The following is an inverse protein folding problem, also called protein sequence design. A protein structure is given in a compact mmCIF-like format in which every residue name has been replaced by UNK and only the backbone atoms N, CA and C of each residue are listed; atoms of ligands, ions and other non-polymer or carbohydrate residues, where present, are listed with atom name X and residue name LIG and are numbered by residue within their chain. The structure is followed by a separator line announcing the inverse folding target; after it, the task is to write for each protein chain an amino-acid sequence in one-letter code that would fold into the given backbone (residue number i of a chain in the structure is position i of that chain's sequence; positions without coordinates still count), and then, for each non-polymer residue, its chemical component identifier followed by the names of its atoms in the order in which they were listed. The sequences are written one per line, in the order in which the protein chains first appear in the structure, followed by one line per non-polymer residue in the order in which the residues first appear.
data_IF_462667404195
#
_entry.id   IF_462667404195
#
_cell.length_a   1.000
_cell.length_b   1.000
_cell.length_c   1.000
_cell.angle_alpha   90.00
_cell.angle_beta   90.00
_cell.angle_gamma   90.00
#
_symmetry.space_group_name_H-M   'P 1'
#
loop_
_entity.id
_entity.type
_entity.pdbx_description
1 polymer ?
#
# COMPACT_ATOMS: atom_id res chain seq x y z
N UNK A 1 13.04 -15.56 -24.03
CA UNK A 1 14.12 -15.76 -23.03
C UNK A 1 14.25 -14.93 -22.30
N UNK A 2 14.60 -13.84 -22.81
CA UNK A 2 14.97 -12.45 -21.89
C UNK A 2 14.16 -11.72 -20.78
N UNK A 3 12.87 -12.23 -21.62
CA UNK A 3 11.47 -12.05 -20.17
C UNK A 3 11.24 -12.82 -18.97
N UNK A 4 11.44 -14.19 -19.02
CA UNK A 4 11.31 -15.16 -17.88
C UNK A 4 13.41 -14.82 -17.24
N UNK A 5 14.04 -14.20 -18.39
CA UNK A 5 15.31 -14.20 -16.92
C UNK A 5 15.31 -12.72 -16.51
N UNK A 6 14.09 -11.55 -16.75
CA UNK A 6 13.48 -10.62 -16.39
C UNK A 6 12.97 -10.49 -14.94
N UNK A 7 12.10 -11.94 -15.14
CA UNK A 7 10.97 -12.11 -13.91
C UNK A 7 11.72 -12.56 -13.19
N UNK A 8 12.77 -13.96 -13.49
CA UNK A 8 13.71 -14.69 -12.45
C UNK A 8 14.28 -13.57 -11.79
N UNK A 9 14.95 -12.29 -12.52
CA UNK A 9 15.90 -11.68 -11.96
C UNK A 9 14.82 -10.31 -10.69
N UNK A 10 13.73 -10.25 -10.95
CA UNK A 10 12.27 -9.58 -10.17
C UNK A 10 12.68 -10.38 -9.32
N UNK A 11 12.27 -12.35 -9.01
CA UNK A 11 12.10 -12.60 -7.89
C UNK A 11 13.05 -12.38 -7.19
N UNK A 12 14.31 -12.65 -7.56
CA UNK A 12 15.82 -12.67 -6.97
C UNK A 12 15.96 -11.42 -5.65
N UNK A 13 15.52 -10.08 -6.80
CA UNK A 13 15.82 -9.05 -5.85
C UNK A 13 14.30 -8.99 -5.20
N UNK A 14 13.29 -9.43 -5.54
CA UNK A 14 12.18 -8.98 -4.33
C UNK A 14 12.68 -9.75 -2.83
N UNK A 15 13.19 -10.87 -3.23
CA UNK A 15 13.42 -11.82 -2.25
C UNK A 15 14.71 -10.97 -1.01
N UNK A 16 15.57 -10.58 -1.70
CA UNK A 16 16.91 -10.32 -1.62
C UNK A 16 16.54 -8.85 -0.66
N UNK A 17 16.15 -7.82 -1.65
CA UNK A 17 15.36 -6.47 -1.28
C UNK A 17 14.24 -6.45 0.12
N UNK A 18 13.55 -7.50 -0.26
CA UNK A 18 12.05 -7.50 0.72
C UNK A 18 12.68 -8.01 2.16
N UNK A 19 13.54 -9.07 2.43
CA UNK A 19 14.21 -9.11 3.52
C UNK A 19 15.24 -8.35 4.24
N UNK A 20 15.79 -7.63 3.68
CA UNK A 20 16.88 -6.29 4.07
C UNK A 20 15.65 -5.16 4.12
N UNK A 21 14.85 -5.04 3.39
CA UNK A 21 13.67 -3.89 3.53
C UNK A 21 13.02 -4.30 5.14
N UNK A 22 12.13 -5.19 5.36
CA UNK A 22 11.82 -5.68 6.80
C UNK A 22 13.12 -5.67 7.91
N UNK A 23 13.94 -6.43 7.28
CA UNK A 23 15.33 -6.09 9.22
C UNK A 23 15.04 -4.23 9.23
N UNK A 24 15.44 -3.40 8.48
CA UNK A 24 15.82 -1.79 8.74
C UNK A 24 14.29 -1.52 9.16
N UNK A 25 13.09 -1.85 8.56
CA UNK A 25 11.40 -1.60 9.23
C UNK A 25 11.94 -1.94 11.12
N UNK A 26 12.59 -3.11 11.42
CA UNK A 26 12.75 -4.26 12.69
C UNK A 26 13.09 -2.99 13.22
N UNK A 27 14.92 -2.49 12.71
CA UNK A 27 15.65 -2.13 13.13
C UNK A 27 15.38 -0.51 13.72
N UNK A 28 14.74 0.18 12.70
CA UNK A 28 14.40 1.88 12.95
C UNK A 28 13.07 1.28 14.30
N UNK A 29 12.34 0.18 14.31
CA UNK A 29 11.06 0.26 15.47
C UNK A 29 12.59 0.18 16.71
N UNK A 30 13.07 -0.56 17.23
CA UNK A 30 14.03 -0.69 18.18
C UNK A 30 15.06 0.70 18.05
N UNK A 31 15.86 1.16 17.27
CA UNK A 31 16.51 2.22 17.77
C UNK A 31 15.47 3.30 17.97
N UNK A 32 14.53 3.21 17.57
CA UNK A 32 13.32 4.85 17.78
C UNK A 32 12.70 4.15 19.14
N UNK A 33 12.90 3.36 19.57
CA UNK A 33 12.20 2.46 21.27
C UNK A 33 10.69 2.59 20.56
N UNK A 34 10.21 2.66 19.38
CA UNK A 34 8.37 2.86 19.39
C UNK A 34 8.35 1.25 18.93
N UNK A 35 6.91 0.33 19.02
CA UNK A 35 6.28 -0.39 18.41
C UNK A 35 6.44 -0.25 16.98
N UNK A 36 6.94 -1.49 16.20
CA UNK A 36 7.32 -1.89 15.01
C UNK A 36 6.05 -1.53 14.09
N UNK A 37 4.76 -1.54 14.55
CA UNK A 37 3.39 -1.11 13.64
C UNK A 37 3.45 0.14 13.58
N UNK A 38 3.87 0.90 14.69
CA UNK A 38 3.86 2.78 13.98
C UNK A 38 5.06 3.10 12.54
N UNK A 39 6.29 2.19 13.05
CA UNK A 39 6.92 2.14 12.04
C UNK A 39 6.70 2.01 10.55
N UNK A 40 5.91 0.51 10.81
CA UNK A 40 5.38 0.03 9.40
C UNK A 40 4.31 0.64 8.82
N UNK A 41 3.74 1.29 9.67
CA UNK A 41 2.30 2.47 9.37
C UNK A 41 2.75 3.83 8.60
N UNK A 42 3.66 4.05 9.14
CA UNK A 42 4.30 5.61 9.04
C UNK A 42 5.88 5.79 7.62
N UNK A 43 6.57 5.12 8.12
CA UNK A 43 7.82 4.91 7.63
C UNK A 43 7.84 4.16 6.20
N UNK A 44 7.89 2.86 6.43
CA UNK A 44 7.76 1.89 6.02
C UNK A 44 6.47 2.12 4.41
N UNK A 45 5.44 2.49 5.18
CA UNK A 45 3.81 2.84 4.26
C UNK A 45 4.69 3.77 3.18
N UNK A 46 5.08 4.83 3.86
CA UNK A 46 5.87 6.11 2.90
C UNK A 46 6.59 5.63 2.20
N UNK A 47 7.74 5.06 2.35
CA UNK A 47 8.76 4.38 1.37
C UNK A 47 8.21 3.49 0.47
N UNK A 48 6.99 2.57 0.64
CA UNK A 48 6.86 1.63 -0.26
C UNK A 48 5.75 2.32 -1.40
N UNK A 49 4.97 3.48 -0.86
CA UNK A 49 4.19 4.11 -1.59
C UNK A 49 4.94 5.52 -2.56
N UNK A 50 6.63 5.40 -2.22
CA UNK A 50 7.04 6.64 -2.56
C UNK A 50 6.78 6.52 -4.47
N UNK A 51 6.76 5.68 -5.11
CA UNK A 51 7.04 5.29 -6.66
C UNK A 51 5.21 5.77 -7.09
N UNK A 52 4.10 5.59 -6.46
CA UNK A 52 2.59 6.19 -6.48
C UNK A 52 2.88 7.48 -6.18
N UNK A 53 3.46 8.09 -5.40
CA UNK A 53 3.22 9.60 -4.79
C UNK A 53 4.28 10.46 -6.24
N UNK A 54 5.64 9.66 -6.50
CA UNK A 54 6.28 10.16 -7.82
C UNK A 54 4.97 10.34 -9.07
N UNK A 55 4.82 9.26 -9.65
CA UNK A 55 4.16 9.11 -10.69
C UNK A 55 2.60 9.87 -10.51
N UNK A 56 2.42 9.86 -9.55
CA UNK A 56 0.85 10.95 -9.46
C UNK A 56 1.34 12.40 -9.06
N UNK A 57 2.68 12.89 -8.53
CA UNK A 57 2.92 13.99 -8.62
C UNK A 57 3.39 14.77 -10.03
N UNK A 58 4.35 13.46 -10.47
CA UNK A 58 4.39 13.99 -11.97
C UNK A 58 3.12 14.34 -12.82
N UNK A 59 2.28 13.08 -12.79
CA UNK A 59 0.72 13.43 -13.47
C UNK A 59 0.16 14.76 -13.45
N UNK A 60 0.15 15.03 -12.52
CA UNK A 60 -0.47 16.41 -11.64
C UNK A 60 0.08 17.87 -12.41
N UNK A 61 1.59 17.82 -12.16
CA UNK A 61 2.45 18.85 -12.98
C UNK A 61 2.19 18.97 -14.25
N UNK A 62 2.16 17.86 -15.25
CA UNK A 62 1.97 17.51 -16.51
C UNK A 62 0.20 17.44 -16.51
N UNK A 63 -0.49 18.43 -16.02
CA UNK A 63 -1.89 18.78 -15.85
C UNK A 63 -3.02 17.58 -15.95
N UNK A 64 -2.43 15.98 -15.74
CA UNK A 64 -3.00 14.92 -16.13
C UNK A 64 -3.19 14.25 -14.79
N UNK A 65 -3.76 14.77 -13.43
CA UNK A 65 -3.99 14.15 -12.26
C UNK A 65 -4.75 13.21 -11.69
N UNK A 66 -5.63 12.98 -12.77
CA UNK A 66 -6.73 12.05 -12.63
C UNK A 66 -5.85 10.44 -12.77
N UNK A 67 -4.56 10.58 -13.65
CA UNK A 67 -3.71 9.24 -13.57
C UNK A 67 -3.45 9.07 -11.88
N UNK A 68 -3.13 10.13 -11.24
CA UNK A 68 -2.45 10.08 -10.26
C UNK A 68 -3.87 9.40 -8.89
N UNK A 69 -5.22 9.90 -9.51
CA UNK A 69 -6.29 9.47 -8.69
C UNK A 69 -6.43 7.88 -8.68
N UNK A 70 -6.91 7.82 -9.99
CA UNK A 70 -6.95 6.24 -10.70
C UNK A 70 -5.94 5.21 -9.85
N UNK A 71 -4.64 5.62 -9.84
CA UNK A 71 -3.33 5.14 -8.92
C UNK A 71 -3.13 4.87 -7.59
N UNK A 72 -3.64 5.86 -7.24
CA UNK A 72 -3.55 6.45 -5.77
C UNK A 72 -5.04 5.01 -4.93
N UNK A 73 -6.22 4.89 -6.21
CA UNK A 73 -7.24 4.63 -5.49
C UNK A 73 -7.44 2.71 -5.82
N UNK A 74 -6.63 2.84 -6.72
CA UNK A 74 -6.23 1.29 -7.62
C UNK A 74 -5.56 0.32 -6.79
N UNK A 75 -4.25 1.09 -6.05
CA UNK A 75 -3.13 0.89 -5.31
C UNK A 75 -3.88 0.21 -3.94
N UNK A 76 -4.92 1.17 -3.20
CA UNK A 76 -5.82 0.85 -2.27
C UNK A 76 -6.69 -0.33 -2.25
N UNK A 77 -7.27 -0.54 -3.73
CA UNK A 77 -8.01 -2.37 -4.14
C UNK A 77 -7.35 -3.62 -3.97
N UNK A 78 -5.57 -2.88 -4.63
CA UNK A 78 -4.46 -3.93 -4.60
C UNK A 78 -4.33 -4.26 -2.99
N UNK A 79 -3.83 -3.33 -2.54
CA UNK A 79 -3.19 -3.09 -1.40
C UNK A 79 -4.56 -4.56 -0.11
N UNK A 80 -5.24 -3.92 -0.29
CA UNK A 80 -6.43 -4.79 0.72
C UNK A 80 -6.70 -5.98 -0.13
N UNK A 81 -7.19 -5.92 -1.25
CA UNK A 81 -8.34 -6.82 -1.83
C UNK A 81 -7.32 -8.10 -2.63
N UNK A 82 -5.54 -7.49 -3.39
CA UNK A 82 -5.24 -8.87 -3.60
C UNK A 82 -4.21 -8.91 -2.19
N UNK A 83 -3.19 -8.18 -1.85
CA UNK A 83 -1.81 -8.03 -1.14
C UNK A 83 -2.43 -9.04 0.12
N UNK A 84 -3.32 -8.30 1.04
CA UNK A 84 -3.62 -8.93 2.11
C UNK A 84 -4.72 -10.09 2.29
N UNK A 85 -5.29 -10.35 1.37
CA UNK A 85 -5.78 -11.39 0.51
C UNK A 85 -4.94 -12.41 0.62
N UNK A 86 -4.14 -12.48 -0.12
CA UNK A 86 -3.06 -13.46 -0.18
C UNK A 86 -2.56 -13.27 0.58
N UNK A 87 -2.10 -12.35 1.39
CA UNK A 87 -1.31 -12.88 3.43
C UNK A 87 -1.74 -13.69 3.78
N UNK A 88 -3.79 -13.56 4.08
CA UNK A 88 -4.55 -14.39 4.82
C UNK A 88 -4.62 -16.23 4.43
N UNK A 89 -4.15 -15.93 3.22
CA UNK A 89 -4.03 -17.60 2.37
C UNK A 89 -3.11 -18.44 3.50
N UNK A 90 -2.11 -17.69 4.07
CA UNK A 90 -1.34 -18.69 4.94
C UNK A 90 -1.53 -18.56 6.50
N UNK A 91 -2.69 -18.33 6.60
CA UNK A 91 -3.55 -18.21 7.70
C UNK A 91 -4.24 -16.97 8.44
N UNK A 92 -5.18 -17.27 9.99
CA UNK A 92 -4.95 -16.24 10.33
C UNK A 92 -4.40 -15.28 10.75
N UNK A 93 -4.58 -14.24 11.16
CA UNK A 93 -3.74 -12.27 11.23
C UNK A 93 -4.53 -12.41 12.54
N UNK A 94 -3.49 -12.44 13.57
CA UNK A 94 -4.29 -11.61 14.86
C UNK A 94 -3.85 -9.95 14.96
N UNK A 95 -5.18 -9.38 15.02
CA UNK A 95 -4.72 -8.12 15.78
C UNK A 95 -5.27 -7.34 17.07
N UNK A 96 -5.13 -6.82 17.54
CA UNK A 96 -5.72 -6.14 18.96
C UNK A 96 -6.34 -4.96 18.24
N UNK A 97 -7.19 -4.94 18.74
CA UNK A 97 -8.01 -3.58 18.74
C UNK A 97 -7.16 -2.21 19.06
N UNK A 98 -6.51 -2.60 19.74
CA UNK A 98 -5.56 -0.91 20.38
C UNK A 98 -4.86 -1.17 18.86
N UNK A 99 -4.01 -1.57 18.39
CA UNK A 99 -3.10 -1.76 17.39
C UNK A 99 -4.04 -1.38 15.75
N UNK A 100 -5.03 -1.87 16.24
CA UNK A 100 -5.54 -1.86 14.45
C UNK A 100 -6.75 -0.19 14.36
N UNK A 101 -7.30 0.06 15.82
CA UNK A 101 -8.72 0.66 16.02
C UNK A 101 -8.62 2.07 14.87
N UNK A 102 -7.57 3.24 15.93
CA UNK A 102 -7.88 4.47 14.73
C UNK A 102 -7.14 4.37 13.42
N UNK A 103 -6.26 3.86 13.08
CA UNK A 103 -6.15 4.25 11.79
C UNK A 103 -6.83 3.38 11.02
N UNK A 104 -7.33 2.40 11.37
CA UNK A 104 -8.14 1.18 10.59
C UNK A 104 -9.52 2.32 10.31
N UNK A 105 -10.11 2.55 11.33
CA UNK A 105 -11.33 3.62 11.19
C UNK A 105 -11.21 5.02 10.34
N UNK A 106 -9.62 5.47 10.41
CA UNK A 106 -9.15 6.50 9.45
C UNK A 106 -9.52 5.81 7.82
N UNK A 107 -8.65 4.70 7.50
CA UNK A 107 -8.62 4.22 6.02
C UNK A 107 -10.36 4.07 5.91
N UNK A 108 -11.43 3.62 6.68
CA UNK A 108 -13.01 3.70 6.58
C UNK A 108 -13.43 4.70 6.16
N UNK A 109 -12.80 5.81 6.55
CA UNK A 109 -13.48 7.22 6.26
C UNK A 109 -12.85 7.45 5.18
N UNK A 110 -11.45 7.21 4.50
CA UNK A 110 -11.01 8.29 3.68
C UNK A 110 -11.95 8.10 2.09
N UNK A 111 -12.25 6.24 1.73
CA UNK A 111 -13.16 6.16 1.11
C UNK A 111 -14.19 6.92 0.50
N UNK A 112 -14.85 6.98 1.91
CA UNK A 112 -16.63 7.84 2.23
C UNK A 112 -16.45 8.98 1.62
N UNK A 113 -14.84 10.02 2.34
CA UNK A 113 -14.75 11.37 2.22
C UNK A 113 -14.23 11.59 0.86
N UNK A 114 -13.54 10.68 -0.04
CA UNK A 114 -12.88 11.04 -1.14
C UNK A 114 -14.51 10.65 -2.05
N UNK A 115 -15.67 9.74 -2.01
CA UNK A 115 -16.29 10.10 -2.66
C UNK A 115 -17.29 11.37 -2.53
N UNK A 116 -17.25 11.98 -1.30
CA UNK A 116 -18.49 12.81 -0.73
C UNK A 116 -17.82 14.50 -1.79
N UNK A 117 -16.39 13.76 -1.82
CA UNK A 117 -15.67 15.46 -2.65
C UNK A 117 -15.70 15.11 -4.06
N UNK A 118 -15.90 13.91 -4.48
CA UNK A 118 -16.15 13.48 -5.64
C UNK A 118 -17.74 13.78 -6.36
N UNK A 119 -18.58 13.92 -5.55
CA UNK A 119 -20.06 13.76 -5.96
C UNK A 119 -19.87 14.80 -7.38
N UNK A 120 -19.24 15.97 -6.94
CA UNK A 120 -20.02 16.92 -8.13
C UNK A 120 -19.19 16.75 -9.58
N UNK A 121 -18.01 15.71 -9.95
CA UNK A 121 -18.11 15.15 -10.59
C UNK A 121 -16.27 15.62 -10.36
N UNK A 122 -15.39 16.54 -9.94
CA UNK A 122 -14.26 16.82 -9.25
C UNK A 122 -13.79 17.10 -8.43
N UNK A 123 -12.57 16.47 -7.80
CA UNK A 123 -11.61 17.31 -6.71
C UNK A 123 -11.18 18.23 -6.38
N UNK A 124 -11.71 19.79 -6.03
CA UNK A 124 -11.52 20.66 -6.25
C UNK A 124 -10.11 21.20 -5.04
N UNK A 125 -9.43 21.82 -5.23
CA UNK A 125 -8.12 22.57 -4.36
C UNK A 125 -8.44 22.64 -3.24
N UNK A 126 -9.28 23.41 -2.84
CA UNK A 126 -9.76 23.22 -1.18
C UNK A 126 -10.22 21.61 -0.87
N UNK A 127 -10.62 21.00 -1.43
CA UNK A 127 -11.08 19.38 -0.81
C UNK A 127 -9.49 18.71 -0.74
N UNK A 128 -8.85 18.50 -1.92
CA UNK A 128 -7.45 17.84 -2.24
C UNK A 128 -6.59 18.72 -0.61
N UNK A 129 -6.16 19.92 -0.39
CA UNK A 129 -5.99 20.57 1.22
C UNK A 129 -6.45 19.81 2.26
N UNK A 130 -7.84 19.68 1.96
CA UNK A 130 -8.60 19.35 3.48
C UNK A 130 -8.42 17.31 3.48
N UNK A 131 -8.03 16.81 2.70
CA UNK A 131 -7.53 15.42 2.40
C UNK A 131 -5.85 15.88 2.92
N UNK A 132 -5.02 16.78 2.48
CA UNK A 132 -3.47 16.34 2.67
C UNK A 132 -3.45 16.78 4.24
N UNK A 133 -4.77 17.96 5.01
CA UNK A 133 -4.16 18.25 6.21
C UNK A 133 -4.59 17.24 7.10
N UNK A 134 -5.91 16.36 6.91
CA UNK A 134 -5.88 15.17 7.67
C UNK A 134 -4.63 14.31 7.34
N UNK A 135 -4.39 13.97 6.40
CA UNK A 135 -3.04 13.27 6.80
C UNK A 135 -1.71 13.74 7.38
N UNK A 136 -1.30 15.10 7.42
CA UNK A 136 -0.64 15.51 8.53
C UNK A 136 -0.96 15.72 9.76
N UNK A 137 -2.01 15.89 10.78
CA UNK A 137 -2.82 15.58 11.44
C UNK A 137 -2.53 14.35 12.27
N UNK A 138 -2.88 13.37 11.40
CA UNK A 138 -3.21 12.13 11.44
C UNK A 138 -1.90 11.81 11.77
N UNK A 139 -0.48 11.87 11.03
CA UNK A 139 0.76 11.69 10.89
C UNK A 139 1.52 12.31 11.99
N UNK A 140 1.01 13.63 12.46
CA UNK A 140 1.41 14.36 13.38
C UNK A 140 0.81 13.97 15.16
N UNK A 141 0.09 13.29 14.81
CA UNK A 141 -0.83 12.32 15.83
C UNK A 141 -0.25 11.38 16.43
N UNK A 142 0.16 10.52 15.08
CA UNK A 142 0.69 9.15 15.37
C UNK A 142 2.38 9.60 15.78
N UNK A 143 2.94 10.00 15.07
CA UNK A 143 4.40 10.57 15.95
C UNK A 143 4.35 10.88 17.68
N UNK A 144 3.58 11.99 17.64
CA UNK A 144 3.40 12.74 19.30
C UNK A 144 3.00 11.18 20.01
N UNK A 145 1.97 10.42 19.45
CA UNK A 145 2.26 9.06 20.10
C UNK A 145 3.17 8.07 20.66
N UNK A 146 4.17 7.80 19.34
CA UNK A 146 5.09 7.49 19.45
C UNK A 146 6.27 7.56 20.33
N UNK A 147 6.34 8.97 20.41
CA UNK A 147 7.34 9.50 21.41
C UNK A 147 7.34 9.70 22.58
N UNK A 148 5.50 9.89 22.70
CA UNK A 148 5.03 9.39 24.19
C UNK A 148 5.35 8.21 25.16
N UNK A 149 5.23 7.31 23.62
CA UNK A 149 5.12 5.74 24.10
C UNK A 149 6.29 5.50 24.27
N UNK A 150 7.76 5.53 24.20
CA UNK A 150 9.17 5.75 24.22
C UNK A 150 9.80 5.24 25.58
N UNK A 151 10.46 4.03 25.14
CA UNK A 151 10.45 3.24 26.23
C UNK A 151 10.19 2.06 26.83
N UNK A 152 8.78 1.69 26.43
CA UNK A 152 7.88 0.20 26.42
C UNK A 152 9.00 -1.03 25.60
N UNK A 153 9.40 -1.89 26.11
CA UNK A 153 10.54 -2.91 25.95
C UNK A 153 9.63 -3.36 24.23
N UNK A 154 10.25 -3.32 23.53
CA UNK A 154 10.14 -3.91 21.89
C UNK A 154 10.82 -4.75 22.49
N UNK A 155 10.43 -5.84 22.53
CA UNK A 155 11.53 -7.44 22.39
C UNK A 155 11.03 -7.67 20.46
N UNK A 156 11.67 -7.25 20.25
CA UNK A 156 12.14 -7.47 18.45
C UNK A 156 13.41 -8.16 18.53
N UNK A 157 12.92 -9.87 17.82
CA UNK A 157 13.79 -10.69 17.74
C UNK A 157 14.73 -10.00 16.64
N UNK A 158 15.12 -8.70 16.32
CA UNK A 158 15.62 -7.76 15.32
C UNK A 158 17.63 -8.16 16.22
N UNK A 159 18.25 -8.96 15.12
CA UNK A 159 19.31 -8.52 15.77
C UNK A 159 20.14 -7.57 15.99
N UNK A 160 21.44 -7.68 16.46
CA UNK A 160 22.23 -6.24 16.79
C UNK A 160 22.42 -5.08 15.48
N UNK A 161 21.54 -4.90 14.27
CA UNK A 161 22.08 -3.77 13.94
C UNK A 161 22.15 -2.57 14.21
N UNK A 162 23.12 -1.93 14.08
CA UNK A 162 23.48 -0.54 14.44
C UNK A 162 22.29 0.64 13.35
N UNK A 163 22.18 1.71 14.06
CA UNK A 163 21.49 2.72 12.85
C UNK A 163 21.57 2.58 11.78
N UNK A 164 22.84 3.02 11.14
CA UNK A 164 23.55 3.49 9.92
C UNK A 164 23.40 2.16 9.45
N UNK A 165 23.62 0.87 9.69
CA UNK A 165 23.41 -0.38 8.83
C UNK A 165 21.59 -0.62 8.69
N UNK A 166 20.57 -0.67 9.78
CA UNK A 166 19.15 -0.33 9.43
C UNK A 166 18.78 0.46 8.69
N UNK A 167 19.32 1.73 8.41
CA UNK A 167 19.00 3.05 7.28
C UNK A 167 19.77 2.24 5.99
N UNK A 168 20.86 1.86 5.85
CA UNK A 168 21.63 1.02 4.67
C UNK A 168 20.69 0.28 3.84
N UNK A 169 20.02 -1.13 5.03
CA UNK A 169 19.48 -1.99 4.19
C UNK A 169 17.87 -1.00 3.56
N UNK A 170 17.26 -0.60 4.59
CA UNK A 170 16.28 0.55 4.39
C UNK A 170 16.24 0.83 2.98
N UNK A 171 17.67 1.60 2.72
CA UNK A 171 17.17 2.49 0.88
C UNK A 171 17.65 1.32 -0.04
N UNK A 172 18.66 0.73 0.43
CA UNK A 172 19.21 -0.75 -0.65
C UNK A 172 18.06 -1.86 -0.44
N UNK A 173 16.92 -2.29 0.52
CA UNK A 173 16.16 -2.60 0.09
C UNK A 173 14.83 -2.53 -0.54
N UNK A 174 14.33 -1.29 -0.23
CA UNK A 174 13.10 -0.56 -0.96
C UNK A 174 14.03 -0.49 -2.83
N UNK A 175 15.30 0.42 -2.93
CA UNK A 175 15.61 0.55 -4.26
C UNK A 175 15.85 -1.33 -5.13
N UNK A 176 15.42 -2.38 -4.55
CA UNK A 176 15.88 -3.63 -4.68
C UNK A 176 14.39 -3.80 -4.87
N UNK A 177 13.67 -3.54 -4.15
CA UNK A 177 11.89 -3.59 -4.18
C UNK A 177 11.36 -2.86 -5.26
N UNK A 178 11.85 -1.77 -5.56
CA UNK A 178 11.71 -0.89 -6.83
C UNK A 178 11.82 -1.67 -8.23
N UNK A 179 13.08 -1.61 -7.98
CA UNK A 179 13.87 -2.42 -8.89
C UNK A 179 13.09 -3.92 -9.91
N UNK A 180 13.07 -4.55 -8.27
CA UNK A 180 12.13 -5.48 -8.75
C UNK A 180 11.01 -5.58 -9.28
N UNK A 181 9.97 -4.60 -8.95
CA UNK A 181 8.53 -4.21 -9.89
C UNK A 181 8.90 -4.06 -11.42
N UNK A 182 10.13 -3.09 -11.84
CA UNK A 182 10.15 -2.92 -13.14
C UNK A 182 10.52 -4.47 -13.60
N UNK A 183 11.68 -4.88 -12.99
CA UNK A 183 11.76 -5.81 -13.66
C UNK A 183 10.64 -6.89 -13.99
N UNK A 184 9.51 -6.83 -12.82
CA UNK A 184 8.38 -7.95 -13.65
C UNK A 184 7.19 -7.37 -14.21
N UNK A 185 7.18 -6.17 -14.11
CA UNK A 185 6.42 -5.30 -14.96
C UNK A 185 7.31 -5.53 -16.62
N UNK A 186 8.33 -5.25 -16.75
CA UNK A 186 8.70 -5.39 -18.03
C UNK A 186 9.06 -6.66 -18.67
N UNK A 187 9.01 -8.28 -18.16
CA UNK A 187 8.96 -9.19 -17.99
C UNK A 187 7.57 -9.83 -18.72
N UNK A 188 6.72 -9.35 -17.74
CA UNK A 188 5.23 -9.65 -17.69
C UNK A 188 4.89 -9.36 -19.00
N UNK A 189 5.22 -7.67 -19.08
CA UNK A 189 4.90 -6.82 -20.48
C UNK A 189 5.03 -7.83 -21.88
N UNK A 190 6.00 -8.09 -21.93
CA UNK A 190 6.91 -9.09 -22.45
C UNK A 190 6.39 -10.54 -23.08
N UNK A 191 5.50 -11.30 -22.29
CA UNK A 191 4.93 -12.32 -22.36
C UNK A 191 3.56 -12.25 -22.46
N UNK A 192 3.00 -11.22 -22.03
CA UNK A 192 2.44 -11.03 -22.44
C UNK A 192 1.10 -10.43 -23.63
N UNK A 193 2.28 -9.44 -24.28
CA UNK A 193 2.02 -9.13 -25.43
C UNK A 193 2.69 -10.18 -26.65
N UNK A 194 3.32 -10.90 -26.17
CA UNK A 194 3.87 -11.91 -27.16
C UNK A 194 2.42 -13.12 -27.41
N UNK A 195 1.86 -13.11 -26.11
CA UNK A 195 0.49 -14.13 -26.31
C UNK A 195 -0.93 -13.28 -26.76
N UNK A 196 -0.65 -12.05 -27.36
CA UNK A 196 -1.56 -11.80 -28.38
C UNK A 196 -2.46 -10.81 -26.95
N UNK A 197 -1.87 -10.67 -25.60
CA UNK A 197 -2.81 -9.93 -24.62
C UNK A 197 -3.05 -8.44 -24.86
N UNK A 198 -4.70 -8.00 -24.87
CA UNK A 198 -4.40 -6.54 -25.04
C UNK A 198 -3.47 -5.45 -24.13
N UNK A 199 -2.95 -4.15 -24.78
CA UNK A 199 -2.32 -3.20 -23.75
C UNK A 199 -3.00 -2.86 -23.00
N UNK A 200 -4.42 -2.19 -22.70
CA UNK A 200 -5.11 -2.12 -21.59
C UNK A 200 -5.22 -2.76 -19.88
N UNK A 201 -5.66 -3.87 -20.66
CA UNK A 201 -4.84 -5.29 -19.86
C UNK A 201 -3.54 -5.27 -19.00
N UNK A 202 -2.97 -5.01 -19.95
CA UNK A 202 -0.92 -4.84 -19.72
C UNK A 202 -1.20 -4.01 -18.36
N UNK A 203 -1.73 -2.75 -18.47
CA UNK A 203 -1.55 -2.06 -18.38
C UNK A 203 -2.41 -1.67 -16.64
N UNK A 204 -3.76 -2.00 -16.88
CA UNK A 204 -4.66 -2.41 -15.86
C UNK A 204 -4.20 -3.23 -14.52
N UNK A 205 -3.63 -4.09 -14.98
CA UNK A 205 -3.60 -5.43 -14.41
C UNK A 205 -1.94 -5.59 -13.80
N UNK A 206 -0.86 -5.47 -15.01
CA UNK A 206 0.51 -5.76 -14.41
C UNK A 206 1.18 -4.64 -14.05
N UNK A 207 0.71 -3.57 -14.56
CA UNK A 207 1.59 -2.40 -13.82
C UNK A 207 1.31 -1.87 -12.67
N UNK A 208 -0.56 -2.37 -12.46
CA UNK A 208 -0.62 -1.75 -11.01
C UNK A 208 -0.45 -2.80 -9.80
N UNK A 209 -0.13 -4.07 -10.57
CA UNK A 209 0.91 -5.06 -9.54
C UNK A 209 2.06 -5.24 -9.15
N UNK A 210 3.03 -4.56 -10.61
CA UNK A 210 4.05 -4.22 -10.36
C UNK A 210 4.44 -3.10 -9.98
N UNK A 211 3.96 -1.89 -9.31
CA UNK A 211 3.71 -0.79 -8.60
C UNK A 211 3.57 -1.23 -7.16
N UNK A 212 2.62 -2.04 -7.06
CA UNK A 212 2.88 -2.50 -5.45
C UNK A 212 3.51 -3.52 -4.84
N UNK A 213 4.41 -4.25 -5.99
CA UNK A 213 5.48 -5.15 -5.26
C UNK A 213 6.20 -4.79 -4.39
N UNK A 214 6.67 -3.54 -3.83
CA UNK A 214 7.11 -3.13 -2.20
C UNK A 214 6.16 -3.84 -1.00
N UNK A 215 5.00 -3.28 -1.91
CA UNK A 215 4.24 -3.44 -0.52
C UNK A 215 4.07 -5.34 -0.47
N UNK A 216 3.96 -5.88 -1.63
CA UNK A 216 3.35 -7.36 -1.73
C UNK A 216 4.50 -8.35 -0.87
N UNK A 217 6.18 -7.66 -1.46
CA UNK A 217 6.93 -8.76 -1.10
C UNK A 217 7.00 -8.31 0.69
N UNK A 218 7.25 -6.93 1.08
CA UNK A 218 7.01 -6.55 2.48
C UNK A 218 5.46 -7.38 3.47
N UNK A 219 5.08 -7.47 2.90
CA UNK A 219 3.56 -7.69 3.72
C UNK A 219 3.27 -9.53 4.11
N UNK A 220 3.98 -10.00 2.94
CA UNK A 220 4.33 -11.89 2.61
C UNK A 220 5.60 -11.80 3.59
N UNK A 221 6.47 -11.33 3.32
CA UNK A 221 7.72 -11.73 4.02
C UNK A 221 7.39 -11.28 5.67
N UNK A 222 6.86 -10.64 6.33
CA UNK A 222 6.41 -9.65 7.67
C UNK A 222 5.72 -11.54 8.18
N UNK A 223 4.50 -11.56 7.31
CA UNK A 223 3.75 -12.55 7.50
C UNK A 223 4.97 -13.99 7.43
N UNK A 224 5.64 -14.28 7.07
CA UNK A 224 6.57 -15.87 6.57
C UNK A 224 7.16 -15.49 7.93
N UNK A 225 7.64 -14.24 8.60
CA UNK A 225 8.80 -14.17 9.61
C UNK A 225 7.75 -13.75 11.09
N UNK A 226 6.83 -13.96 10.96
CA UNK A 226 5.90 -14.11 12.27
C UNK A 226 5.87 -12.13 12.88
N UNK A 227 5.64 -11.35 11.79
CA UNK A 227 5.60 -10.16 11.78
C UNK A 227 4.47 -9.84 11.13
N UNK A 228 3.31 -10.01 11.81
CA UNK A 228 1.86 -9.63 10.90
C UNK A 228 1.64 -7.94 11.52
N UNK A 229 1.90 -7.70 12.43
CA UNK A 229 1.93 -6.56 12.58
C UNK A 229 2.11 -5.35 11.77
N UNK A 230 3.76 -5.99 11.53
CA UNK A 230 4.25 -4.98 10.02
C UNK A 230 3.51 -5.14 8.92
N UNK A 231 3.25 -6.15 8.59
CA UNK A 231 2.22 -5.97 7.38
C UNK A 231 1.06 -5.41 7.34
N UNK A 232 0.09 -5.50 8.19
CA UNK A 232 -1.35 -5.15 8.42
C UNK A 232 -0.84 -3.47 8.37
N UNK A 233 0.36 -3.19 9.37
CA UNK A 233 0.69 -1.86 9.61
C UNK A 233 1.46 -0.70 8.31
N UNK A 234 1.85 -1.85 7.56
CA UNK A 234 2.08 -1.15 6.04
C UNK A 234 1.06 -0.90 5.21
N UNK A 235 0.12 -1.91 4.63
CA UNK A 235 -0.87 -1.74 4.07
C UNK A 235 -1.87 -0.77 4.56
N UNK A 236 -2.12 -0.60 5.54
CA UNK A 236 -3.06 0.64 6.70
C UNK A 236 -2.53 1.54 6.35
N UNK A 237 -0.76 2.19 6.51
CA UNK A 237 -0.10 3.27 6.57
C UNK A 237 -0.34 3.34 4.94
N UNK A 238 0.14 2.73 3.54
CA UNK A 238 0.06 3.24 2.19
C UNK A 238 -1.63 3.43 1.84
N UNK A 239 -2.45 3.01 2.47
CA UNK A 239 -3.94 3.29 1.98
C UNK A 239 -4.34 4.64 2.32
N UNK A 240 -3.84 4.94 3.84
CA UNK A 240 -3.67 6.12 4.19
C UNK A 240 -2.88 7.62 3.64
N UNK A 241 -1.80 6.89 3.22
CA UNK A 241 -1.20 7.73 2.67
C UNK A 241 -1.37 7.95 0.96
N UNK A 242 -2.04 7.01 0.30
CA UNK A 242 -2.41 6.86 -1.21
C UNK A 242 -3.90 8.00 -1.33
N UNK A 243 -4.83 7.73 -0.29
CA UNK A 243 -6.09 8.33 -0.13
C UNK A 243 -6.32 9.47 0.49
N UNK A 244 -5.06 9.94 0.87
CA UNK A 244 -5.05 11.36 1.66
C UNK A 244 -3.83 12.44 1.23
N UNK A 245 -2.20 11.59 1.40
CA UNK A 245 -1.31 12.63 0.65
C UNK A 245 -1.18 12.87 -0.61
N UNK A 246 -1.54 11.23 -1.10
CA UNK A 246 -1.22 11.46 -3.00
C UNK A 246 -2.02 12.20 -3.50
N UNK A 247 -3.75 12.11 -3.23
CA UNK A 247 -4.63 12.51 -3.81
C UNK A 247 -4.70 14.27 -3.25
N UNK A 248 -4.25 14.08 -1.94
CA UNK A 248 -4.40 15.49 -1.38
C UNK A 248 -3.20 16.30 -1.94
N UNK A 249 -2.02 16.16 -2.43
CA UNK A 249 -1.01 16.73 -3.06
C UNK A 249 -1.15 16.70 -4.99
N UNK A 250 -1.89 15.40 -5.25
CA UNK A 250 -2.06 15.65 -6.85
C UNK A 250 -3.00 17.21 -7.38
N UNK A 251 -4.27 16.91 -6.27
CA UNK A 251 -5.20 17.99 -6.27
C UNK A 251 -5.05 19.36 -6.17
N UNK A 252 -4.19 19.05 -5.05
CA UNK A 252 -4.02 20.68 -5.29
C UNK A 252 -2.34 21.88 -5.45
N UNK A 253 -2.07 20.57 -6.47
CA UNK A 253 -1.24 20.90 -8.00
C UNK A 253 -2.45 21.71 -9.23
N UNK A 254 -3.01 20.41 -8.85
CA UNK A 254 -4.41 20.58 -10.15
C UNK A 254 -5.10 20.09 -9.95
N UNK A 255 -6.56 20.79 -10.25
CA UNK A 255 -7.95 20.05 -9.65
C UNK A 255 -8.40 19.14 -10.34
N UNK A 256 -8.59 17.54 -9.65
CA UNK A 256 -8.77 16.71 -10.29
C UNK A 256 -10.38 16.27 -11.32
N UNK A 257 -10.87 16.17 -12.50
CA UNK A 257 -11.56 15.81 -13.14
C UNK A 257 -11.82 14.24 -12.47
N UNK A 258 -12.67 13.95 -12.00
CA UNK A 258 -12.91 12.33 -11.29
C UNK A 258 -14.53 11.76 -12.54
N UNK A 259 -13.92 10.77 -13.17
CA UNK A 259 -15.14 9.62 -13.86
C UNK A 259 -15.46 9.26 -12.92
N UNK A 260 -16.63 9.57 -12.11
CA UNK A 260 -17.69 9.06 -11.55
C UNK A 260 -17.95 7.84 -10.83
N UNK A 261 -18.51 7.22 -12.58
CA UNK A 261 -18.99 6.03 -12.03
C UNK A 261 -17.15 4.66 -12.22
N UNK A 262 -16.35 5.14 -12.56
CA UNK A 262 -15.03 4.48 -11.75
C UNK A 262 -14.51 4.35 -10.74
N UNK A 263 -14.68 5.97 -10.30
CA UNK A 263 -14.12 5.96 -9.20
C UNK A 263 -15.14 6.10 -7.87
N UNK A 264 -16.43 5.54 -7.95
CA UNK A 264 -17.15 5.26 -7.11
C UNK A 264 -17.34 3.47 -7.29
N UNK A 265 -16.60 2.97 -8.22
CA UNK A 265 -17.14 1.59 -8.15
C UNK A 265 -15.27 1.21 -7.34
N UNK A 266 -13.90 1.48 -7.50
CA UNK A 266 -12.93 1.68 -7.03
C UNK A 266 -12.94 1.66 -5.80
N UNK A 267 -14.04 3.02 -4.93
CA UNK A 267 -14.32 3.22 -3.54
C UNK A 267 -14.79 2.53 -2.91
N UNK A 268 -16.20 1.99 -3.75
CA UNK A 268 -17.03 0.91 -3.32
C UNK A 268 -15.99 -0.28 -3.24
N UNK A 269 -15.02 -0.97 -3.79
CA UNK A 269 -14.32 -1.94 -3.83
C UNK A 269 -13.47 -2.24 -2.36
N UNK A 270 -12.51 -0.86 -2.62
CA UNK A 270 -11.89 -0.69 -1.22
C UNK A 270 -12.23 -0.46 0.25
N UNK A 271 -13.42 0.31 0.58
CA UNK A 271 -14.31 0.16 1.01
C UNK A 271 -14.48 -1.15 2.14
N UNK A 272 -15.13 -2.16 0.55
CA UNK A 272 -15.85 -3.71 1.04
C UNK A 272 -14.77 -4.03 1.59
N UNK A 273 -13.59 -4.01 0.85
CA UNK A 273 -12.45 -4.59 1.05
C UNK A 273 -11.84 -4.38 2.78
N UNK A 274 -12.18 -2.96 2.84
CA UNK A 274 -11.43 -2.81 4.30
C UNK A 274 -12.60 -3.47 5.48
N UNK A 275 -13.93 -3.48 5.27
CA UNK A 275 -14.76 -4.07 5.88
C UNK A 275 -14.88 -5.43 5.89
N UNK A 276 -14.31 -6.31 5.24
CA UNK A 276 -13.57 -7.70 5.16
C UNK A 276 -12.73 -7.85 5.85
N UNK A 277 -11.69 -6.83 6.51
CA UNK A 277 -10.81 -7.27 7.24
C UNK A 277 -11.14 -6.41 8.98
N UNK A 278 -12.14 -6.12 8.72
CA UNK A 278 -12.98 -5.95 10.78
C UNK A 278 -12.53 -7.20 11.58
N UNK A 279 -11.51 -6.61 12.84
CA UNK A 279 -11.64 -8.11 12.90
C UNK A 279 -12.55 -8.81 14.15
N UNK A 280 -12.69 -9.63 14.09
CA UNK A 280 -13.79 -10.23 15.17
C UNK A 280 -13.53 -10.03 16.06
N UNK A 281 -14.48 -11.08 17.15
CA UNK A 281 -14.38 -10.45 18.53
C UNK A 281 -13.20 -11.10 19.31
N UNK A 282 -12.77 -11.99 18.66
CA UNK A 282 -11.33 -12.70 19.33
C UNK A 282 -9.87 -12.07 18.50
N UNK A 283 -10.09 -10.62 17.94
CA UNK A 283 -9.20 -10.28 17.12
C UNK A 283 -8.51 -10.99 16.14
N UNK A 284 -8.86 -12.09 15.74
CA UNK A 284 -8.89 -12.51 14.57
C UNK A 284 -9.20 -12.20 13.14
N UNK A 285 -8.34 -11.97 12.03
CA UNK A 285 -9.03 -12.08 10.73
C UNK A 285 -8.48 -13.31 10.31
N UNK A 286 -9.80 -14.20 9.94
CA UNK A 286 -9.64 -15.40 9.70
C UNK A 286 -9.41 -15.64 8.14
N UNK A 287 -8.69 -17.09 8.03
CA UNK A 287 -8.48 -16.78 6.58
C UNK A 287 -9.46 -17.07 5.13
N UNK A 288 -10.55 -17.51 5.67
CA UNK A 288 -11.54 -17.54 4.65
C UNK A 288 -11.73 -15.96 4.21
N UNK A 289 -11.53 -15.02 4.96
CA UNK A 289 -11.61 -13.56 4.01
C UNK A 289 -10.80 -13.48 3.43
N UNK A 290 -9.91 -14.22 3.63
CA UNK A 290 -8.71 -13.46 2.18
C UNK A 290 -9.36 -14.34 0.78
N UNK A 291 -9.54 -15.39 0.85
CA UNK A 291 -10.61 -15.74 -0.14
C UNK A 291 -11.65 -14.84 -0.43
N UNK A 292 -12.27 -14.16 0.28
CA UNK A 292 -13.17 -12.80 -0.48
C UNK A 292 -12.66 -11.98 -0.65
N UNK A 293 -11.56 -11.43 -0.34
CA UNK A 293 -10.88 -10.56 -0.91
C UNK A 293 -10.56 -10.69 -2.22
N UNK A 294 -9.88 -11.84 -2.10
CA UNK A 294 -9.24 -12.06 -3.93
C UNK A 294 -10.19 -12.20 -4.68
N UNK A 295 -11.34 -12.41 -4.14
CA UNK A 295 -12.88 -12.72 -5.46
C UNK A 295 -13.08 -11.43 -5.63
N UNK A 296 -13.65 -10.24 -4.58
CA UNK A 296 -13.51 -9.03 -4.56
C UNK A 296 -12.60 -8.11 -5.70
N UNK A 297 -10.73 -8.85 -5.57
CA UNK A 297 -9.96 -7.88 -6.44
C UNK A 297 -10.15 -8.69 -7.63
N UNK A 298 -10.60 -10.14 -8.11
CA UNK A 298 -10.68 -10.39 -9.06
C UNK A 298 -12.13 -9.61 -9.97
N UNK A 299 -13.07 -9.34 -9.12
CA UNK A 299 -14.10 -9.15 -9.43
C UNK A 299 -14.05 -7.70 -9.99
N UNK A 300 -13.61 -6.67 -9.20
CA UNK A 300 -12.86 -5.85 -9.70
C UNK A 300 -11.94 -5.47 -10.61
N UNK A 301 -11.13 -6.30 -10.68
CA UNK A 301 -10.81 -6.30 -12.35
C UNK A 301 -11.42 -6.73 -13.07
N UNK A 302 -12.06 -7.83 -13.24
CA UNK A 302 -13.01 -7.64 -14.57
C UNK A 302 -13.98 -6.66 -14.58
N UNK A 303 -14.55 -6.28 -14.24
CA UNK A 303 -15.57 -4.76 -13.86
C UNK A 303 -14.47 -4.07 -14.77
N UNK A 304 -13.76 -3.54 -14.28
CA UNK A 304 -12.70 -2.42 -14.93
C UNK A 304 -12.10 -2.83 -16.37
N UNK A 305 -11.82 -4.19 -16.77
CA UNK A 305 -11.61 -4.61 -17.99
C UNK A 305 -12.60 -4.12 -18.94
N UNK A 306 -13.94 -3.84 -18.32
CA UNK A 306 -15.13 -4.42 -19.36
C UNK A 306 -15.65 -2.66 -19.75
N UNK A 307 -15.21 -1.94 -18.62
CA UNK A 307 -15.51 -0.21 -18.71
C UNK A 307 -14.57 0.62 -19.60
#
# INVERSE_FOLDING_TARGET
MTDLLWILGAVVLAAAGGEAFLKSILGAALHLRVPKIIVATTLAAFATSAPELTGSTVAALAGQPEIGLGDALGSNVVNIGLIFGLALLYGAVQTTRADFGRDFYLALAVPLLTFLFALDGRIARGEAVVLLTIFLVWLAWVVRGALRRRGAAVDIGAGNLSPGKSLVLGVLGLGALIAAGRLFVGGATGIATALGVDAFVIGAVLVAVGTSLPELVTVILSRLRGHDDVGVGTLIGSNLFNGLAIVGIAGSIHPIAVPLAEVTLTLACGLIALLLLLPGRSGLIVRHRGVLLLILYAGFVLVTLKS
#
